data_IF_340410800687
#
_entry.id   IF_340410800687
#
_cell.length_a   1.000
_cell.length_b   1.000
_cell.length_c   1.000
_cell.angle_alpha   90.00
_cell.angle_beta   90.00
_cell.angle_gamma   90.00
#
_symmetry.space_group_name_H-M   'P 1'
#
loop_
_entity.id
_entity.type
_entity.pdbx_description
1 polymer ?
#
# COMPACT_ATOMS: atom_id res chain seq x y z
N UNK A 1 -20.19 -52.77 16.12
CA UNK A 1 -20.63 -51.52 17.38
C UNK A 1 -19.59 -50.70 17.46
N UNK A 2 -18.60 -51.10 17.71
CA UNK A 2 -17.12 -50.41 18.34
C UNK A 2 -16.42 -49.75 17.01
N UNK A 3 -16.88 -49.61 15.72
CA UNK A 3 -15.92 -48.78 14.51
C UNK A 3 -17.06 -47.79 14.36
N UNK A 4 -18.74 -47.57 14.53
CA UNK A 4 -19.09 -46.39 14.27
C UNK A 4 -19.33 -45.63 15.62
N UNK A 5 -18.92 -46.10 16.51
CA UNK A 5 -18.71 -44.67 17.91
C UNK A 5 -17.28 -44.47 17.51
N UNK A 6 -16.23 -45.21 17.17
CA UNK A 6 -14.58 -44.05 17.02
C UNK A 6 -15.18 -43.53 15.98
N UNK A 7 -15.17 -43.92 14.39
CA UNK A 7 -16.22 -42.71 13.69
C UNK A 7 -16.00 -41.92 14.01
N UNK A 8 -17.44 -41.62 15.06
CA UNK A 8 -18.42 -40.39 15.20
C UNK A 8 -17.49 -39.39 16.29
N UNK A 9 -16.24 -40.12 17.17
CA UNK A 9 -15.88 -39.20 17.85
C UNK A 9 -14.24 -38.84 16.87
N UNK A 10 -14.17 -39.45 16.50
CA UNK A 10 -13.25 -38.39 15.04
C UNK A 10 -13.90 -37.05 14.41
N UNK A 11 -14.76 -37.69 13.47
CA UNK A 11 -15.74 -36.69 13.34
C UNK A 11 -16.30 -35.36 14.24
N UNK A 12 -16.74 -35.81 15.25
CA UNK A 12 -17.00 -34.81 16.40
C UNK A 12 -15.96 -34.09 16.47
N UNK A 13 -14.58 -34.62 16.95
CA UNK A 13 -13.27 -33.77 17.21
C UNK A 13 -12.82 -32.87 15.98
N UNK A 14 -13.00 -33.45 14.69
CA UNK A 14 -12.94 -32.55 13.51
C UNK A 14 -13.40 -31.32 13.43
N UNK A 15 -14.90 -31.94 13.64
CA UNK A 15 -15.70 -30.22 13.97
C UNK A 15 -15.83 -29.43 14.69
N UNK A 16 -15.18 -29.85 15.94
CA UNK A 16 -15.32 -28.95 17.05
C UNK A 16 -14.17 -27.96 16.70
N UNK A 17 -12.59 -28.59 16.11
CA UNK A 17 -11.41 -27.97 15.62
C UNK A 17 -11.86 -27.02 14.88
N UNK A 18 -12.70 -27.43 13.89
CA UNK A 18 -13.05 -26.64 12.84
C UNK A 18 -13.46 -25.42 12.91
N UNK A 19 -14.57 -25.62 14.27
CA UNK A 19 -15.07 -24.78 14.88
C UNK A 19 -14.07 -23.64 15.39
N UNK A 20 -13.39 -24.25 16.34
CA UNK A 20 -12.39 -23.37 17.07
C UNK A 20 -11.47 -22.42 16.03
N UNK A 21 -11.12 -23.03 14.96
CA UNK A 21 -10.43 -21.97 14.39
C UNK A 21 -11.63 -21.11 13.59
N UNK A 22 -12.90 -21.30 13.03
CA UNK A 22 -13.42 -20.48 12.64
C UNK A 22 -13.86 -19.02 13.80
N UNK A 23 -13.84 -19.37 15.06
CA UNK A 23 -14.23 -18.77 16.06
C UNK A 23 -13.14 -17.71 15.80
N UNK A 24 -11.79 -18.43 15.94
CA UNK A 24 -10.44 -18.07 16.32
C UNK A 24 -10.31 -16.87 15.28
N UNK A 25 -10.72 -17.10 13.97
CA UNK A 25 -10.54 -16.52 12.77
C UNK A 25 -11.01 -15.22 13.13
N UNK A 26 -12.60 -15.05 13.31
CA UNK A 26 -13.90 -14.55 13.32
C UNK A 26 -13.30 -13.27 14.34
N UNK A 27 -12.54 -14.00 15.60
CA UNK A 27 -11.98 -13.01 16.64
C UNK A 27 -10.98 -12.18 16.23
N UNK A 28 -9.90 -12.94 15.92
CA UNK A 28 -8.95 -12.22 14.72
C UNK A 28 -9.24 -10.92 13.87
N UNK A 29 -10.21 -11.24 13.08
CA UNK A 29 -11.12 -10.13 11.97
C UNK A 29 -11.61 -9.24 13.09
N UNK A 30 -12.39 -9.48 14.02
CA UNK A 30 -12.71 -8.37 15.12
C UNK A 30 -11.72 -6.99 15.55
N UNK A 31 -10.73 -7.90 16.13
CA UNK A 31 -9.35 -7.78 16.92
C UNK A 31 -8.53 -6.61 15.76
N UNK A 32 -8.82 -7.16 14.66
CA UNK A 32 -7.67 -6.36 13.88
C UNK A 32 -8.68 -5.11 13.04
N UNK A 33 -9.95 -5.16 12.64
CA UNK A 33 -10.97 -4.15 12.98
C UNK A 33 -11.15 -2.86 14.13
N UNK A 34 -10.23 -3.41 14.96
CA UNK A 34 -10.53 -2.34 16.14
C UNK A 34 -9.73 -1.02 15.77
N UNK A 35 -8.24 -1.96 15.05
CA UNK A 35 -7.14 -1.71 15.28
C UNK A 35 -6.97 -0.34 13.93
N UNK A 36 -8.13 -0.93 13.12
CA UNK A 36 -8.08 -0.04 12.07
C UNK A 36 -9.54 1.07 11.68
N UNK A 37 -9.48 1.75 11.92
CA UNK A 37 -11.37 3.09 12.01
C UNK A 37 -11.72 2.61 10.80
N UNK A 38 -11.89 1.79 9.61
CA UNK A 38 -12.66 2.03 8.60
C UNK A 38 -13.83 1.66 8.63
N UNK A 39 -14.28 0.17 9.41
CA UNK A 39 -15.24 -0.52 9.81
C UNK A 39 -16.57 0.45 10.68
N UNK A 40 -16.25 1.66 11.07
CA UNK A 40 -17.21 2.44 11.53
C UNK A 40 -17.86 3.73 10.92
N UNK A 41 -17.31 3.94 9.55
CA UNK A 41 -18.09 4.37 8.99
C UNK A 41 -19.26 3.63 7.90
N UNK A 42 -19.81 2.42 8.47
CA UNK A 42 -21.39 2.47 7.78
C UNK A 42 -22.25 3.57 8.31
N UNK A 43 -22.96 4.85 8.15
CA UNK A 43 -23.87 5.43 8.37
C UNK A 43 -23.77 7.00 8.78
N UNK A 44 -22.54 7.00 9.15
CA UNK A 44 -22.06 8.33 9.43
C UNK A 44 -21.93 9.34 8.34
N UNK A 45 -22.71 10.60 8.11
CA UNK A 45 -23.47 11.60 7.63
C UNK A 45 -21.90 12.54 7.15
N UNK A 46 -21.48 12.07 5.79
CA UNK A 46 -20.22 12.89 4.91
C UNK A 46 -20.79 14.37 5.15
N UNK A 47 -19.47 14.83 5.92
CA UNK A 47 -19.75 16.36 5.91
C UNK A 47 -18.79 16.49 4.73
N UNK A 48 -18.84 16.20 2.96
CA UNK A 48 -18.00 16.32 2.72
C UNK A 48 -17.00 17.82 1.77
N UNK A 49 -16.40 18.48 2.13
CA UNK A 49 -15.66 19.60 1.94
C UNK A 49 -14.30 19.46 1.51
N UNK A 50 -15.16 19.69 -0.53
CA UNK A 50 -13.46 20.05 -1.14
C UNK A 50 -12.86 20.73 -1.09
N UNK A 51 -11.77 20.88 -0.75
CA UNK A 51 -10.23 21.44 -0.89
C UNK A 51 -10.32 22.21 -2.09
N UNK A 52 -9.94 23.59 -2.44
CA UNK A 52 -9.83 24.69 -3.44
C UNK A 52 -8.39 23.94 -3.75
N UNK A 53 -7.90 23.84 -4.91
CA UNK A 53 -6.65 23.47 -5.47
C UNK A 53 -5.64 24.43 -4.72
N UNK A 54 -4.58 23.53 -3.96
CA UNK A 54 -3.58 23.63 -3.51
C UNK A 54 -4.38 24.20 -1.40
N UNK A 55 -5.03 23.96 -1.46
CA UNK A 55 -6.01 24.65 -0.28
C UNK A 55 -5.75 23.16 0.81
N UNK A 56 -5.12 22.95 1.79
CA UNK A 56 -5.05 22.17 3.19
C UNK A 56 -6.27 22.14 3.57
N UNK A 57 -7.31 20.95 3.64
CA UNK A 57 -8.26 20.34 4.56
C UNK A 57 -7.53 20.46 6.19
N UNK A 58 -7.94 20.52 7.34
CA UNK A 58 -7.88 20.69 8.68
C UNK A 58 -7.26 19.20 9.13
N UNK A 59 -7.50 18.01 8.55
CA UNK A 59 -6.80 16.54 8.51
C UNK A 59 -5.66 16.71 7.72
N UNK A 60 -5.35 17.34 6.40
CA UNK A 60 -4.38 16.93 5.72
C UNK A 60 -3.27 17.79 6.41
N UNK A 61 -3.96 19.14 6.91
CA UNK A 61 -3.06 20.28 7.57
C UNK A 61 -2.49 19.35 8.79
N UNK A 62 -3.22 18.54 9.36
CA UNK A 62 -2.58 18.05 10.70
C UNK A 62 -1.44 16.76 10.52
N UNK A 63 -1.86 15.87 9.22
CA UNK A 63 -1.04 15.28 9.45
C UNK A 63 0.37 15.63 8.47
N UNK A 64 -0.09 16.47 7.43
CA UNK A 64 1.53 17.56 7.08
C UNK A 64 2.60 17.62 8.37
N UNK A 65 1.74 18.46 9.26
CA UNK A 65 2.80 18.75 10.11
C UNK A 65 3.09 17.87 11.09
N UNK A 66 2.06 16.41 11.50
CA UNK A 66 3.07 15.23 11.70
C UNK A 66 3.88 14.84 10.92
N UNK A 67 4.20 14.76 10.06
CA UNK A 67 5.66 14.39 9.22
C UNK A 67 6.20 15.38 8.76
N UNK A 68 6.69 16.74 9.83
CA UNK A 68 7.77 17.18 9.81
C UNK A 68 7.22 18.70 8.98
N UNK A 69 5.89 18.87 8.09
CA UNK A 69 5.61 20.02 8.10
C UNK A 69 6.30 20.33 6.50
N UNK A 70 5.33 21.52 6.12
CA UNK A 70 5.04 21.75 4.49
C UNK A 70 6.87 22.13 3.94
N UNK A 71 7.57 23.09 4.83
CA UNK A 71 8.67 23.50 4.32
C UNK A 71 9.66 22.13 4.32
N UNK A 72 9.77 21.54 5.51
CA UNK A 72 10.60 20.03 4.99
C UNK A 72 10.54 19.31 3.71
N UNK A 73 9.41 19.08 3.47
CA UNK A 73 9.10 18.11 2.60
C UNK A 73 9.05 19.26 1.25
N UNK A 74 8.58 20.19 1.10
CA UNK A 74 9.20 21.17 -0.33
C UNK A 74 10.75 21.38 -0.30
N UNK A 75 11.07 21.48 0.17
CA UNK A 75 12.79 20.94 0.32
C UNK A 75 13.89 20.11 0.03
N UNK A 76 13.15 18.61 0.22
CA UNK A 76 13.02 17.42 -0.01
C UNK A 76 13.55 17.36 -1.78
N UNK A 77 14.33 16.52 -2.04
CA UNK A 77 14.28 16.42 -3.41
C UNK A 77 13.98 14.49 -3.38
N UNK A 78 14.81 13.90 -2.75
CA UNK A 78 14.55 12.68 -2.78
C UNK A 78 14.24 11.86 -1.11
N UNK A 79 13.21 10.78 -1.57
CA UNK A 79 13.84 9.95 -0.25
C UNK A 79 14.21 8.54 -0.47
N UNK A 80 15.42 8.07 0.34
CA UNK A 80 16.05 7.03 0.56
C UNK A 80 15.73 5.97 0.81
N UNK A 81 15.39 4.44 1.03
CA UNK A 81 14.75 3.99 2.14
C UNK A 81 15.15 2.38 1.61
N UNK A 82 15.60 0.95 2.87
CA UNK A 82 15.69 -0.33 2.52
C UNK A 82 14.55 -0.40 2.86
N UNK A 83 14.65 -1.63 2.18
CA UNK A 83 12.89 -1.93 2.62
C UNK A 83 13.06 -3.45 2.01
N UNK A 84 11.94 -4.55 2.59
CA UNK A 84 11.93 -5.82 2.75
C UNK A 84 10.47 -5.97 2.14
N UNK A 85 10.16 -6.77 1.15
CA UNK A 85 8.98 -7.15 0.57
C UNK A 85 8.55 -8.16 0.23
N UNK A 86 7.47 -8.67 0.17
CA UNK A 86 7.16 -10.34 0.54
C UNK A 86 5.62 -10.14 0.46
N UNK A 87 4.96 -11.61 0.39
CA UNK A 87 3.58 -11.49 0.58
C UNK A 87 3.24 -12.62 -0.55
N UNK A 88 1.74 -12.88 -0.52
CA UNK A 88 1.13 -13.99 -1.04
C UNK A 88 0.81 -13.60 -2.35
N UNK A 89 0.73 -11.89 -2.67
CA UNK A 89 0.60 -11.48 -4.36
C UNK A 89 1.82 -12.40 -5.03
N UNK A 90 3.27 -11.81 -4.82
CA UNK A 90 4.67 -11.73 -5.43
C UNK A 90 4.32 -13.30 -5.84
N UNK A 91 4.38 -14.49 -4.90
CA UNK A 91 4.35 -15.92 -5.07
C UNK A 91 2.84 -16.52 -6.36
N UNK A 92 1.92 -15.72 -6.09
CA UNK A 92 1.11 -15.97 -7.64
C UNK A 92 1.16 -15.49 -8.54
N UNK A 93 1.93 -14.57 -8.36
CA UNK A 93 2.08 -13.31 -10.23
C UNK A 93 3.89 -14.61 -10.31
N UNK A 94 3.96 -15.24 -9.32
CA UNK A 94 5.26 -16.17 -9.80
C UNK A 94 6.71 -14.96 -9.90
N UNK A 95 6.97 -14.11 -8.78
CA UNK A 95 7.79 -13.06 -8.23
C UNK A 95 8.48 -13.42 -7.37
N UNK A 96 9.77 -13.69 -7.32
CA UNK A 96 10.63 -13.35 -5.96
C UNK A 96 10.92 -12.11 -5.98
N UNK A 97 10.99 -11.42 -5.10
CA UNK A 97 11.74 -10.33 -4.55
C UNK A 97 12.94 -10.37 -3.58
N UNK A 98 14.41 -9.82 -4.29
CA UNK A 98 15.45 -9.44 -3.11
C UNK A 98 15.14 -9.32 -1.78
N UNK A 99 15.33 -9.42 -0.38
CA UNK A 99 15.11 -8.92 0.42
C UNK A 99 16.44 -7.32 0.66
N UNK A 100 15.94 -6.58 1.54
CA UNK A 100 16.64 -4.96 1.61
C UNK A 100 16.84 -4.67 0.41
N UNK A 101 15.88 -3.90 -0.66
CA UNK A 101 16.08 -3.19 -1.68
C UNK A 101 16.00 -2.21 -1.34
N UNK A 102 17.20 -1.65 -1.75
CA UNK A 102 17.14 0.24 -1.99
C UNK A 102 16.05 1.12 -2.62
N UNK A 103 15.34 1.67 -2.23
CA UNK A 103 14.29 2.22 -2.89
C UNK A 103 14.71 4.01 -2.90
N UNK A 104 14.97 4.81 -3.74
CA UNK A 104 15.21 6.14 -3.64
C UNK A 104 13.69 6.52 -5.04
N UNK A 105 12.84 7.13 -4.02
CA UNK A 105 11.74 8.17 -4.59
C UNK A 105 12.15 9.55 -4.86
N UNK A 106 11.94 10.07 -6.19
CA UNK A 106 11.78 11.65 -5.72
C UNK A 106 10.45 11.98 -5.57
N UNK A 107 10.60 13.06 -4.35
CA UNK A 107 9.46 13.81 -3.99
C UNK A 107 8.63 14.82 -4.95
N UNK A 108 9.10 14.93 -5.97
CA UNK A 108 7.92 15.69 -6.60
C UNK A 108 7.73 15.49 -7.73
N UNK A 109 8.06 14.07 -8.27
CA UNK A 109 7.44 13.46 -9.42
C UNK A 109 7.65 12.25 -9.40
N UNK A 110 6.48 11.00 -9.90
CA UNK A 110 6.67 9.95 -9.95
C UNK A 110 8.06 9.21 -10.88
N UNK A 111 8.76 9.25 -10.02
CA UNK A 111 10.43 8.40 -10.43
C UNK A 111 10.70 7.91 -9.10
N UNK A 112 10.81 6.37 -9.88
CA UNK A 112 11.53 5.26 -8.52
C UNK A 112 12.70 4.51 -9.01
N UNK A 113 13.66 4.30 -8.15
CA UNK A 113 15.10 3.53 -8.72
C UNK A 113 14.82 2.58 -7.48
N UNK A 114 14.76 1.15 -7.98
CA UNK A 114 14.79 -0.12 -6.66
C UNK A 114 16.45 -0.46 -7.61
N UNK A 115 17.26 -1.40 -5.97
CA UNK A 115 18.35 -1.48 -6.18
C UNK A 115 18.56 -2.74 -4.96
N UNK A 116 18.84 -4.02 -5.47
CA UNK A 116 19.03 -4.24 -6.47
C UNK A 116 17.18 -4.88 -6.70
N UNK A 117 16.90 -4.97 -7.92
CA UNK A 117 14.98 -5.08 -8.25
C UNK A 117 15.03 -6.63 -8.52
N UNK A 118 15.93 -7.44 -8.39
CA UNK A 118 16.15 -8.71 -8.57
C UNK A 118 17.10 -9.80 -8.30
N UNK A 119 17.32 -10.68 -8.11
CA UNK A 119 18.21 -11.82 -7.81
C UNK A 119 19.63 -11.51 -8.95
N UNK A 120 19.43 -11.10 -10.10
CA UNK A 120 20.51 -10.78 -11.27
C UNK A 120 21.02 -9.38 -10.60
N UNK A 121 20.90 -8.59 -9.38
CA UNK A 121 21.79 -7.24 -9.08
C UNK A 121 21.29 -6.91 -9.99
N UNK A 122 20.28 -6.48 -11.08
CA UNK A 122 19.79 -5.10 -11.53
C UNK A 122 18.86 -4.52 -11.45
N UNK A 123 19.14 -2.51 -12.23
CA UNK A 123 18.23 -1.85 -11.65
C UNK A 123 16.92 -1.60 -11.88
N UNK A 124 16.15 -0.89 -11.20
CA UNK A 124 14.65 -1.10 -11.94
C UNK A 124 14.32 0.57 -11.42
N UNK A 125 14.23 1.22 -12.93
CA UNK A 125 13.90 2.47 -13.04
C UNK A 125 11.94 3.00 -13.50
N UNK A 126 11.67 3.48 -12.27
CA UNK A 126 10.04 3.97 -12.93
C UNK A 126 10.07 5.31 -13.15
N UNK A 127 9.91 5.82 -14.25
CA UNK A 127 9.68 7.46 -14.66
C UNK A 127 8.16 7.83 -15.02
N UNK A 128 7.27 8.23 -14.43
CA UNK A 128 5.90 8.25 -14.77
C UNK A 128 4.86 6.99 -15.04
N UNK A 129 4.99 6.79 -16.08
CA UNK A 129 4.25 5.17 -17.00
C UNK A 129 5.56 4.67 -17.33
N UNK A 130 6.90 4.87 -17.75
CA UNK A 130 7.48 4.30 -18.01
C UNK A 130 8.23 3.56 -17.17
N UNK A 131 9.07 2.42 -17.65
CA UNK A 131 9.59 1.38 -16.76
C UNK A 131 10.63 0.67 -17.20
N UNK A 132 11.99 0.68 -16.95
CA UNK A 132 13.69 0.06 -17.62
C UNK A 132 13.71 -0.41 -16.64
N UNK A 133 14.39 -1.78 -17.02
CA UNK A 133 15.70 -2.43 -16.04
C UNK A 133 16.94 -2.29 -16.86
N UNK A 134 17.98 -1.97 -16.37
CA UNK A 134 18.94 -1.29 -16.35
C UNK A 134 20.15 -2.37 -15.52
N UNK A 135 21.57 -3.18 -16.53
CA UNK A 135 22.37 -3.47 -15.97
C UNK A 135 23.28 -2.45 -14.78
N UNK A 136 24.27 -3.45 -14.02
CA UNK A 136 25.06 -2.47 -13.20
C UNK A 136 25.92 -1.33 -13.64
N UNK A 137 25.98 -1.98 -14.93
CA UNK A 137 27.43 -1.31 -15.77
C UNK A 137 26.43 0.05 -16.57
N UNK A 138 25.02 0.41 -16.50
CA UNK A 138 24.06 1.63 -17.20
C UNK A 138 23.87 0.99 -18.07
N UNK A 139 23.45 -0.03 -18.91
CA UNK A 139 23.15 -1.29 -20.65
C UNK A 139 21.73 -0.88 -19.63
N UNK A 140 20.90 -0.18 -20.96
CA UNK A 140 19.23 -0.91 -20.61
C UNK A 140 18.99 -1.93 -21.12
N UNK A 141 18.61 -3.12 -19.95
CA UNK A 141 18.25 -4.74 -20.95
C UNK A 141 16.99 -4.20 -21.27
N UNK A 142 16.11 -4.22 -20.43
CA UNK A 142 14.71 -3.63 -21.25
C UNK A 142 13.72 -2.75 -20.78
N UNK A 143 12.82 -2.24 -21.52
CA UNK A 143 11.89 -1.03 -21.34
C UNK A 143 11.16 -1.35 -22.08
N UNK A 144 10.18 -0.11 -21.62
CA UNK A 144 8.05 -0.33 -21.79
C UNK A 144 7.86 1.24 -21.41
N UNK A 145 7.72 1.71 -22.75
CA UNK A 145 7.46 3.20 -22.64
C UNK A 145 5.95 3.84 -21.86
N UNK A 146 5.01 2.73 -21.74
CA UNK A 146 3.71 3.44 -21.10
C UNK A 146 3.63 1.13 -20.59
N UNK A 147 3.85 1.32 -19.27
CA UNK A 147 3.53 -0.17 -18.41
C UNK A 147 2.16 -0.16 -17.99
N UNK A 148 1.71 0.14 -17.79
CA UNK A 148 -0.65 0.84 -17.31
C UNK A 148 -0.89 -0.44 -18.63
N UNK A 149 -0.44 0.19 -19.69
CA UNK A 149 -1.26 -0.89 -21.37
C UNK A 149 -1.33 -2.42 -21.20
N UNK A 150 0.10 -2.79 -20.61
CA UNK A 150 -0.21 -4.32 -20.60
C UNK A 150 -0.63 -4.78 -18.81
N UNK A 151 -1.68 -3.58 -18.52
CA UNK A 151 -1.96 -4.82 -17.00
C UNK A 151 -3.59 -4.37 -16.70
N UNK A 152 -3.75 -3.72 -18.11
CA UNK A 152 -5.39 -3.20 -17.95
C UNK A 152 -6.39 -4.49 -18.23
N UNK A 153 -5.71 -5.69 -18.38
CA UNK A 153 -6.76 -6.75 -18.07
C UNK A 153 -6.12 -8.18 -17.16
N UNK A 154 -5.26 -7.58 -16.20
CA UNK A 154 -4.95 -8.52 -14.93
C UNK A 154 -5.69 -8.92 -14.45
N UNK A 155 -5.25 -10.06 -13.97
CA UNK A 155 -5.98 -10.63 -13.00
C UNK A 155 -4.88 -11.40 -11.39
N UNK A 156 -5.19 -11.20 -10.81
CA UNK A 156 -4.86 -12.27 -9.40
C UNK A 156 -3.87 -13.18 -9.87
N UNK A 157 -3.74 -14.41 -10.46
CA UNK A 157 -3.04 -15.39 -11.33
C UNK A 157 -2.85 -15.24 -12.35
N UNK A 158 -2.87 -14.11 -12.73
CA UNK A 158 -2.07 -13.36 -14.46
C UNK A 158 -0.67 -13.01 -13.60
N UNK A 159 0.68 -14.04 -14.34
CA UNK A 159 1.96 -13.27 -14.27
C UNK A 159 2.13 -12.55 -14.52
N UNK A 160 3.38 -12.26 -13.64
CA UNK A 160 3.78 -10.44 -14.36
C UNK A 160 5.53 -10.96 -14.96
N UNK A 161 6.22 -10.35 -15.48
CA UNK A 161 7.35 -9.69 -16.09
C UNK A 161 8.16 -8.86 -15.07
N UNK A 162 9.05 -8.95 -15.61
CA UNK A 162 10.25 -7.71 -14.44
C UNK A 162 9.72 -6.50 -13.86
N UNK A 163 8.88 -6.27 -16.10
CA UNK A 163 9.13 -4.61 -16.01
C UNK A 163 6.96 -4.03 -15.35
N UNK A 164 6.32 -5.59 -15.29
CA UNK A 164 5.21 -5.28 -14.44
C UNK A 164 5.28 -4.96 -13.14
N UNK A 165 6.11 -6.38 -12.77
CA UNK A 165 6.79 -5.79 -11.53
C UNK A 165 7.73 -4.66 -11.27
N UNK A 166 8.44 -3.84 -11.29
CA UNK A 166 8.66 -2.54 -11.32
C UNK A 166 7.72 -1.37 -11.47
N UNK A 167 6.77 -1.68 -12.24
CA UNK A 167 5.50 -0.53 -12.43
C UNK A 167 4.92 -0.74 -11.31
N UNK A 168 4.48 -1.57 -11.09
CA UNK A 168 3.29 -2.12 -9.63
C UNK A 168 4.34 -1.42 -8.49
N UNK A 169 5.62 -1.85 -8.15
CA UNK A 169 6.36 -0.95 -7.07
C UNK A 169 6.96 -0.01 -6.98
N UNK A 170 6.99 0.17 -8.01
CA UNK A 170 7.68 1.98 -8.12
C UNK A 170 6.45 2.74 -8.12
N UNK A 171 5.19 3.15 -8.30
CA UNK A 171 4.54 3.76 -8.06
C UNK A 171 4.10 3.71 -6.67
N UNK A 172 4.13 2.36 -6.28
CA UNK A 172 3.58 2.14 -4.74
C UNK A 172 4.59 2.79 -3.60
N UNK A 173 5.94 2.77 -3.96
CA UNK A 173 6.65 3.19 -3.02
C UNK A 173 6.67 4.77 -3.58
N UNK A 174 6.37 5.22 -4.38
CA UNK A 174 6.32 6.99 -4.67
C UNK A 174 5.46 7.54 -3.81
N UNK A 175 4.20 6.54 -3.72
CA UNK A 175 2.77 7.06 -3.54
C UNK A 175 3.38 6.94 -2.00
N UNK A 176 3.92 5.89 -1.32
CA UNK A 176 3.32 5.41 0.02
C UNK A 176 4.63 6.28 0.91
N UNK A 177 5.81 6.70 0.29
CA UNK A 177 7.04 7.69 0.65
C UNK A 177 6.90 9.44 0.83
N UNK A 178 5.76 9.74 -0.42
CA UNK A 178 5.91 11.02 -0.77
C UNK A 178 4.15 11.20 -0.12
N UNK A 179 3.58 10.32 0.33
CA UNK A 179 2.14 10.96 0.83
C UNK A 179 2.18 12.30 1.44
N UNK A 180 2.77 13.00 2.18
CA UNK A 180 2.74 14.25 2.86
C UNK A 180 2.62 15.19 1.57
N UNK A 181 4.36 15.11 1.19
CA UNK A 181 4.07 15.87 -0.01
C UNK A 181 3.01 16.05 -0.92
N UNK A 182 2.37 14.76 -1.68
CA UNK A 182 0.62 14.59 -1.86
C UNK A 182 -0.39 15.56 -1.83
N UNK A 183 0.20 15.38 -0.32
CA UNK A 183 -1.11 16.26 0.28
C UNK A 183 -0.78 18.09 -0.07
N UNK A 184 0.13 18.27 -0.52
CA UNK A 184 -0.12 19.87 -1.41
C UNK A 184 0.09 19.56 -3.08
N UNK A 185 -0.11 19.21 -3.59
CA UNK A 185 0.12 19.01 -4.98
C UNK A 185 -1.56 19.55 -5.57
N UNK A 186 -1.15 20.50 -6.78
CA UNK A 186 -2.44 20.89 -7.17
C UNK A 186 -2.98 19.96 -8.00
N UNK A 187 -2.28 18.91 -8.80
CA UNK A 187 -2.98 17.62 -9.27
C UNK A 187 -3.45 16.25 -8.98
N UNK A 188 -3.78 16.54 -7.70
CA UNK A 188 -4.40 15.77 -6.85
C UNK A 188 -5.80 16.15 -6.15
N UNK A 189 -6.78 16.36 -6.87
CA UNK A 189 -7.78 16.47 -6.11
C UNK A 189 -8.35 15.59 -4.52
N UNK A 190 -8.23 16.43 -3.39
CA UNK A 190 -8.40 15.81 -2.09
C UNK A 190 -9.80 16.45 -1.28
N UNK A 191 -10.81 15.68 -0.94
CA UNK A 191 -11.72 15.79 0.06
C UNK A 191 -11.44 14.88 0.95
N UNK A 192 -11.63 15.88 2.19
CA UNK A 192 -11.75 15.20 3.48
C UNK A 192 -13.18 14.92 3.59
N UNK A 193 -13.78 13.77 3.98
CA UNK A 193 -14.83 12.89 3.88
C UNK A 193 -15.26 12.98 5.31
N UNK A 194 -14.45 13.50 6.38
CA UNK A 194 -14.89 13.26 8.04
C UNK A 194 -13.61 13.62 8.34
N UNK A 195 -13.32 14.36 9.83
CA UNK A 195 -11.59 14.11 10.73
C UNK A 195 -11.35 13.08 10.32
N UNK A 196 -9.76 12.99 10.29
CA UNK A 196 -9.07 11.82 10.18
C UNK A 196 -9.44 10.82 8.82
N UNK A 197 -10.21 11.45 8.07
CA UNK A 197 -10.50 10.61 6.50
C UNK A 197 -10.58 10.93 5.33
N UNK A 198 -9.00 11.48 4.72
CA UNK A 198 -9.43 11.82 3.09
C UNK A 198 -9.12 10.68 2.28
N UNK A 199 -9.87 11.34 0.99
CA UNK A 199 -9.93 11.04 -0.34
C UNK A 199 -9.57 11.78 -1.33
N UNK A 200 -8.66 10.85 -2.14
CA UNK A 200 -7.83 11.42 -3.36
C UNK A 200 -8.36 11.09 -4.62
N UNK A 201 -8.71 11.97 -5.45
CA UNK A 201 -9.01 11.33 -6.39
C UNK A 201 -7.80 12.09 -7.57
N UNK A 202 -6.86 10.71 -7.87
CA UNK A 202 -5.35 11.07 -8.62
C UNK A 202 -5.32 11.58 -10.23
N UNK A 203 -6.92 11.60 -11.00
CA UNK A 203 -7.09 11.73 -12.33
C UNK A 203 -6.69 10.33 -12.73
N UNK A 204 -5.61 10.92 -14.13
CA UNK A 204 -5.30 9.86 -15.10
C UNK A 204 -3.97 9.87 -15.09
N UNK A 205 -3.11 11.20 -15.18
CA UNK A 205 -2.47 11.33 -15.37
C UNK A 205 -0.63 11.28 -14.27
N UNK A 206 -1.21 10.38 -13.41
CA UNK A 206 -0.16 9.95 -12.06
C UNK A 206 -0.39 8.51 -11.99
N UNK A 207 0.85 7.75 -12.06
CA UNK A 207 0.63 5.90 -12.21
C UNK A 207 0.68 5.95 -10.65
N UNK A 208 -0.34 5.17 -10.34
CA UNK A 208 -1.02 5.06 -8.85
C UNK A 208 -1.91 3.40 -9.04
N UNK A 209 -2.45 3.26 -7.50
CA UNK A 209 -3.13 1.60 -7.68
C UNK A 209 -4.21 1.91 -8.05
N UNK A 210 -5.16 3.60 -7.56
CA UNK A 210 -6.66 2.92 -8.59
C UNK A 210 -6.37 5.00 -8.45
N UNK A 211 -7.33 5.34 -9.56
CA UNK A 211 -7.52 6.65 -9.45
C UNK A 211 -8.35 7.22 -7.74
N UNK A 212 -9.29 6.87 -7.76
CA UNK A 212 -9.58 6.90 -6.27
C UNK A 212 -8.67 6.09 -5.40
N UNK A 213 -8.47 6.47 -4.68
CA UNK A 213 -8.24 6.14 -3.08
C UNK A 213 -8.91 6.72 -2.06
N UNK A 214 -8.70 6.10 -0.73
CA UNK A 214 -8.91 6.74 0.99
C UNK A 214 -8.16 6.28 1.64
N UNK A 215 -7.61 7.44 2.33
CA UNK A 215 -6.97 7.03 3.73
C UNK A 215 -7.27 7.71 4.90
N UNK A 216 -6.65 7.27 5.67
CA UNK A 216 -7.12 7.20 7.16
C UNK A 216 -5.93 7.19 8.49
N UNK A 217 -6.36 8.71 8.67
CA UNK A 217 -5.16 9.10 9.60
C UNK A 217 -5.90 9.22 11.13
N UNK A 218 -4.86 8.90 12.32
CA UNK A 218 -5.32 9.22 13.61
C UNK A 218 -5.55 10.76 13.72
N UNK A 219 -6.55 11.35 14.32
CA UNK A 219 -6.90 12.34 14.76
C UNK A 219 -5.95 13.06 15.75
N UNK A 220 -5.54 12.02 16.47
CA UNK A 220 -4.99 13.17 17.31
C UNK A 220 -3.34 13.47 17.15
N UNK A 221 -2.95 12.24 16.51
CA UNK A 221 -1.45 12.10 16.15
C UNK A 221 -0.94 12.90 14.61
N UNK A 222 -1.93 12.70 13.80
CA UNK A 222 -2.21 12.59 12.30
C UNK A 222 -1.49 12.09 11.59
N UNK A 223 -0.48 10.93 11.85
CA UNK A 223 -0.25 9.37 11.49
C UNK A 223 -1.03 9.10 10.86
N UNK A 224 -0.77 8.45 9.58
CA UNK A 224 -1.61 7.88 8.72
C UNK A 224 -2.18 6.19 9.27
N UNK A 225 -2.97 5.39 9.26
CA UNK A 225 -3.18 4.37 9.58
C UNK A 225 -3.36 3.65 8.89
N UNK A 226 -4.46 3.86 7.81
CA UNK A 226 -4.58 2.65 6.44
C UNK A 226 -4.54 3.56 5.40
N UNK A 227 -4.56 3.26 4.03
CA UNK A 227 -4.99 3.41 2.64
C UNK A 227 -5.55 2.50 2.22
N UNK A 228 -6.84 2.79 1.49
CA UNK A 228 -7.41 1.51 1.17
C UNK A 228 -7.55 1.84 -0.77
N UNK A 229 -7.85 1.01 -1.80
CA UNK A 229 -7.56 1.02 -3.21
C UNK A 229 -7.51 0.23 -3.55
N UNK A 230 -8.04 -0.06 -4.96
CA UNK A 230 -8.01 -0.81 -5.81
C UNK A 230 -7.11 -1.16 -6.65
N UNK A 231 -5.89 -2.59 -6.55
CA UNK A 231 -4.90 -2.70 -7.20
C UNK A 231 -4.78 -2.90 -8.70
N UNK A 232 -5.32 -1.83 -9.52
CA UNK A 232 -5.92 -2.43 -10.35
C UNK A 232 -4.62 -2.56 -11.46
N UNK A 233 -3.47 -2.52 -11.27
CA UNK A 233 -2.23 -3.36 -12.07
C UNK A 233 -2.34 -5.01 -11.45
N UNK A 234 -2.83 -5.32 -10.26
CA UNK A 234 -2.71 -6.60 -9.91
C UNK A 234 -4.19 -7.29 -10.15
N UNK A 235 -5.46 -6.81 -10.31
CA UNK A 235 -6.16 -7.11 -9.94
C UNK A 235 -7.44 -5.92 -9.79
N UNK A 236 -8.58 -5.57 -10.98
CA UNK A 236 -9.14 -4.74 -11.20
C UNK A 236 -10.59 -4.80 -10.15
N UNK A 237 -10.68 -5.74 -9.79
CA UNK A 237 -11.56 -6.68 -9.03
C UNK A 237 -11.33 -6.73 -7.51
N UNK A 238 -9.95 -6.47 -6.95
CA UNK A 238 -9.89 -6.68 -6.06
C UNK A 238 -10.12 -5.33 -5.01
N UNK A 239 -9.97 -5.65 -3.30
CA UNK A 239 -10.62 -4.47 -2.51
C UNK A 239 -9.24 -5.05 -1.87
N UNK A 240 -8.83 -3.75 -1.35
CA UNK A 240 -7.31 -4.24 -0.42
C UNK A 240 -7.37 -2.72 0.51
N UNK A 241 -6.73 -2.70 2.01
CA UNK A 241 -6.43 -1.88 2.77
C UNK A 241 -4.99 -2.05 3.01
N UNK A 242 -4.40 -1.16 2.81
CA UNK A 242 -2.61 -1.18 2.91
C UNK A 242 -2.78 -0.59 4.53
N UNK A 243 -2.65 -1.44 5.44
CA UNK A 243 -3.04 -1.24 6.98
C UNK A 243 -1.40 -0.63 7.60
N UNK A 244 -0.98 0.19 8.18
CA UNK A 244 -0.24 0.73 9.34
C UNK A 244 -0.06 0.22 10.81
N UNK A 245 1.14 -0.54 11.07
CA UNK A 245 1.14 -1.53 12.00
C UNK A 245 2.22 -0.59 12.94
N UNK A 246 3.56 -0.13 12.32
CA UNK A 246 4.52 0.59 13.06
C UNK A 246 4.58 1.50 12.29
N UNK A 247 4.96 2.69 13.10
CA UNK A 247 5.86 3.97 12.44
C UNK A 247 7.61 4.09 13.31
N UNK A 248 8.27 4.26 12.10
CA UNK A 248 9.74 4.69 12.39
C UNK A 248 9.87 6.16 12.66
N UNK A 249 10.75 6.72 12.83
CA UNK A 249 11.83 8.07 12.93
C UNK A 249 12.70 7.97 12.63
N UNK A 250 13.04 8.95 11.94
CA UNK A 250 14.49 9.71 11.43
C UNK A 250 14.55 10.67 11.12
N UNK A 251 15.23 11.35 12.03
CA UNK A 251 15.92 12.56 12.34
C UNK A 251 14.03 13.82 12.75
N UNK A 252 13.81 12.94 13.53
CA UNK A 252 11.99 13.42 13.83
C UNK A 252 10.90 13.44 12.93
N UNK A 253 11.16 13.06 12.32
CA UNK A 253 10.33 12.38 10.72
C UNK A 253 9.60 11.13 11.02
N UNK A 254 8.77 11.19 11.32
CA UNK A 254 7.96 9.71 11.35
C UNK A 254 7.74 9.31 9.95
N UNK A 255 7.86 7.77 9.70
CA UNK A 255 7.79 7.32 8.96
C UNK A 255 7.01 6.12 8.72
N UNK A 256 6.00 5.83 7.89
CA UNK A 256 5.55 4.38 8.19
C UNK A 256 6.59 2.87 7.58
N UNK A 257 6.77 2.17 8.84
CA UNK A 257 7.55 1.43 9.12
C UNK A 257 7.41 0.08 8.60
N UNK A 258 6.12 -0.20 8.86
CA UNK A 258 5.33 -1.88 8.89
C UNK A 258 3.97 -1.50 8.06
N UNK A 259 3.94 -2.33 7.28
CA UNK A 259 2.32 -2.24 6.41
C UNK A 259 2.04 -3.65 6.10
N UNK A 260 0.97 -3.76 6.07
CA UNK A 260 0.32 -5.05 5.26
C UNK A 260 -0.72 -4.76 4.52
N UNK A 261 -0.63 -5.46 3.16
CA UNK A 261 -1.63 -4.77 2.28
C UNK A 261 -2.99 -6.42 2.63
N UNK A 262 -3.90 -6.68 3.21
CA UNK A 262 -5.20 -7.19 3.46
C UNK A 262 -6.35 -7.17 2.10
N UNK A 263 -7.07 -8.37 2.54
CA UNK A 263 -8.17 -8.09 1.31
C UNK A 263 -9.65 -7.35 2.65
N UNK A 264 -10.06 -6.46 1.97
CA UNK A 264 -11.19 -5.93 2.44
C UNK A 264 -12.70 -6.68 2.17
N UNK A 265 -13.34 -6.95 2.94
CA UNK A 265 -14.93 -7.58 2.66
C UNK A 265 -15.65 -6.94 1.51
N UNK A 266 -15.72 -5.33 1.94
CA UNK A 266 -15.98 -4.77 1.12
C UNK A 266 -15.41 -3.40 0.83
N UNK A 267 -15.55 -2.87 -0.08
CA UNK A 267 -15.13 -1.43 -0.57
C UNK A 267 -14.63 -0.79 0.70
N UNK A 268 -13.52 -0.07 1.45
CA UNK A 268 -13.86 0.42 2.78
C UNK A 268 -14.00 0.11 4.28
N UNK A 269 -14.37 -1.25 4.18
CA UNK A 269 -14.96 -2.17 4.85
C UNK A 269 -14.30 -2.71 6.24
N UNK A 270 -14.51 -3.75 6.31
CA UNK A 270 -13.36 -4.66 7.47
C UNK A 270 -12.99 -5.60 6.47
N UNK A 271 -11.29 -5.47 7.16
CA UNK A 271 -10.13 -6.37 6.52
C UNK A 271 -9.92 -7.34 7.11
N UNK A 272 -10.13 -8.55 6.51
CA UNK A 272 -9.34 -10.24 6.58
C UNK A 272 -8.13 -10.15 7.50
N UNK A 273 -7.61 -11.10 8.30
CA UNK A 273 -6.71 -10.94 9.62
C UNK A 273 -5.50 -11.77 8.81
N UNK A 274 -5.71 -12.63 7.84
CA UNK A 274 -4.92 -13.12 6.90
C UNK A 274 -5.79 -14.23 5.33
N UNK A 275 -4.77 -13.87 4.50
CA UNK A 275 -3.49 -13.97 4.38
C UNK A 275 -2.72 -12.46 4.09
N UNK A 276 -1.72 -12.31 4.87
CA UNK A 276 -1.39 -10.44 4.10
C UNK A 276 -1.14 -11.23 2.51
N UNK A 277 -1.49 -10.07 1.56
CA UNK A 277 -1.48 -10.24 0.61
C UNK A 277 0.47 -9.58 -0.26
N UNK A 278 0.39 -8.28 0.69
CA UNK A 278 1.86 -8.00 0.61
C UNK A 278 2.14 -7.54 1.50
N UNK A 279 3.25 -7.53 2.27
CA UNK A 279 4.04 -7.31 3.20
C UNK A 279 5.03 -6.56 2.84
N UNK A 280 5.49 -5.31 3.77
CA UNK A 280 6.28 -4.29 3.66
C UNK A 280 6.38 -3.66 4.79
N UNK A 281 8.18 -4.27 4.70
CA UNK A 281 9.06 -3.32 6.26
C UNK A 281 9.79 -3.06 5.62
N UNK A 282 10.16 -1.55 6.43
CA UNK A 282 11.04 -0.49 6.32
C UNK A 282 12.26 -0.09 7.38
N UNK A 283 13.45 -0.57 6.98
CA UNK A 283 14.42 -0.77 7.70
C UNK A 283 14.95 0.44 8.25
N UNK A 284 15.11 1.20 7.35
CA UNK A 284 15.69 2.81 7.27
C UNK A 284 15.25 3.59 5.97
N UNK A 285 15.21 4.86 6.38
CA UNK A 285 14.20 6.29 6.00
C UNK A 285 14.98 7.41 5.92
N UNK A 286 15.26 7.89 5.04
CA UNK A 286 15.55 9.25 5.14
C UNK A 286 15.61 10.11 3.95
N UNK A 287 15.97 11.40 3.50
CA UNK A 287 15.68 12.10 2.56
C UNK A 287 17.06 12.84 2.21
N UNK A 288 17.24 12.79 0.78
CA UNK A 288 18.44 13.23 0.40
C UNK A 288 18.44 14.48 -0.31
#
# INVERSE_FOLDING_TARGET
>A
MRSRRWTFRVVAGILVFLLALLVSYALLTVYENTLTPAALDQGATINTRPSGPGELSPTAARALRAYGGEAVWKAATAVESTVTVGGLLFRLKGINIPPHAKITVDVQRPHTVIDPMDESGDIGVLDGFSVMIVAPDGRILEHRADAREHLQNASIITKWDRLNLLYFLGYAFWGYFTLPYQLMRTDIEWTELRDGVLQADYGTNLPVHSRIQRFWFDTKTGLLRRNDYTPVAADPNARVANVVFEHGMSNGIPYTSKRRVKTSLQQYGWVLPFPDFITIDVERWRFS
#
